data_IF_667075221898
#
_entry.id   IF_667075221898
#
_cell.length_a   1.000
_cell.length_b   1.000
_cell.length_c   1.000
_cell.angle_alpha   90.00
_cell.angle_beta   90.00
_cell.angle_gamma   90.00
#
_symmetry.space_group_name_H-M   'P 1'
#
loop_
_entity.id
_entity.type
_entity.pdbx_description
1 polymer ?
#
# COMPACT_ATOMS: atom_id res chain seq x y z
N UNK A 1 41.97 45.35 -39.73
CA UNK A 1 41.48 44.19 -39.47
C UNK A 1 41.54 43.38 -38.56
N UNK A 2 40.09 43.77 -37.17
CA UNK A 2 40.49 43.17 -35.91
C UNK A 2 39.26 42.17 -36.28
N UNK A 3 39.92 40.71 -36.57
CA UNK A 3 38.84 39.85 -35.88
C UNK A 3 38.43 39.61 -34.53
N UNK A 4 36.72 39.29 -34.81
CA UNK A 4 36.29 39.55 -33.12
C UNK A 4 36.32 38.01 -33.32
N UNK A 5 36.91 36.95 -32.66
CA UNK A 5 36.22 35.62 -32.37
C UNK A 5 35.54 35.96 -31.14
N UNK A 6 34.16 35.39 -31.39
CA UNK A 6 32.83 35.15 -30.32
C UNK A 6 33.17 33.77 -29.92
N UNK A 7 33.74 33.12 -28.53
CA UNK A 7 33.60 32.44 -28.03
C UNK A 7 32.34 31.73 -27.90
N UNK A 8 31.14 30.81 -28.36
CA UNK A 8 30.50 30.16 -28.03
C UNK A 8 30.25 29.35 -26.89
N UNK A 9 30.03 29.89 -25.67
CA UNK A 9 30.30 28.67 -24.46
C UNK A 9 28.76 27.69 -24.55
N UNK A 10 28.90 26.68 -24.96
CA UNK A 10 27.96 26.00 -25.11
C UNK A 10 27.64 25.06 -23.67
N UNK A 11 26.62 25.69 -22.61
CA UNK A 11 26.70 25.12 -21.07
C UNK A 11 25.62 23.77 -21.32
N UNK A 12 26.23 22.45 -21.55
CA UNK A 12 25.50 21.76 -21.02
C UNK A 12 25.10 21.19 -19.95
N UNK A 13 23.39 21.41 -19.90
CA UNK A 13 23.07 20.61 -18.56
C UNK A 13 22.44 19.40 -18.80
N UNK A 14 23.90 18.26 -17.99
CA UNK A 14 23.43 17.31 -17.53
C UNK A 14 22.37 17.75 -16.58
N UNK A 15 20.80 16.77 -16.97
CA UNK A 15 19.56 16.87 -16.30
C UNK A 15 20.20 15.09 -15.67
N UNK A 16 20.70 14.90 -14.17
CA UNK A 16 20.46 13.57 -13.77
C UNK A 16 19.40 13.27 -14.14
N UNK A 17 19.36 11.83 -14.19
CA UNK A 17 17.63 11.16 -14.27
C UNK A 17 17.40 10.76 -12.35
N UNK A 18 16.75 11.81 -11.91
CA UNK A 18 16.34 11.07 -10.49
C UNK A 18 16.00 10.03 -10.03
N UNK A 19 16.69 8.87 -10.32
CA UNK A 19 15.85 7.51 -9.57
C UNK A 19 15.00 7.76 -8.29
N UNK A 20 13.89 7.69 -8.28
CA UNK A 20 13.07 7.64 -7.04
C UNK A 20 13.33 6.43 -6.58
N UNK A 21 14.13 6.31 -5.30
CA UNK A 21 13.79 5.35 -4.37
C UNK A 21 12.37 4.72 -4.44
N UNK A 22 12.71 3.46 -4.19
CA UNK A 22 11.02 2.19 -5.02
C UNK A 22 11.54 1.04 -3.22
N UNK A 23 10.17 1.39 -2.94
CA UNK A 23 10.49 0.04 -1.64
C UNK A 23 8.99 -1.05 -1.69
N UNK A 24 9.40 -2.11 -1.87
CA UNK A 24 8.28 -2.92 -2.03
C UNK A 24 7.84 -3.26 -0.53
N UNK A 25 6.66 -3.10 -0.04
CA UNK A 25 6.22 -3.10 1.28
C UNK A 25 5.80 -4.50 1.14
N UNK A 26 5.27 -5.03 0.24
CA UNK A 26 4.56 -6.79 0.11
C UNK A 26 5.34 -7.24 -0.96
N UNK A 27 5.89 -8.20 -1.16
CA UNK A 27 6.46 -9.32 -2.19
C UNK A 27 5.47 -9.79 -2.74
N UNK A 28 4.33 -10.70 -1.81
CA UNK A 28 2.75 -11.32 -1.51
C UNK A 28 3.48 -12.79 -1.98
N UNK A 29 4.59 -13.22 -1.49
CA UNK A 29 5.19 -15.12 -1.74
C UNK A 29 4.42 -15.23 -0.43
N UNK A 30 4.68 -16.95 -0.90
CA UNK A 30 4.22 -18.18 0.09
C UNK A 30 4.64 -17.85 1.33
N UNK A 31 5.87 -17.41 1.25
CA UNK A 31 7.11 -17.77 2.79
C UNK A 31 6.35 -16.45 3.38
N UNK A 32 6.10 -15.34 2.53
CA UNK A 32 6.49 -14.15 3.64
C UNK A 32 4.48 -14.41 3.86
N UNK A 33 3.46 -14.86 3.56
CA UNK A 33 2.33 -15.02 4.15
C UNK A 33 2.49 -15.91 5.36
N UNK A 34 3.35 -16.54 4.97
CA UNK A 34 3.08 -17.54 6.69
C UNK A 34 3.98 -16.52 8.04
N UNK A 35 5.10 -15.67 7.41
CA UNK A 35 5.22 -15.08 8.58
C UNK A 35 4.40 -14.08 9.12
N UNK A 36 3.10 -13.50 8.03
CA UNK A 36 2.21 -12.75 8.72
C UNK A 36 1.22 -12.90 9.38
N UNK A 37 0.99 -12.97 10.63
CA UNK A 37 -0.14 -13.15 11.61
C UNK A 37 -1.33 -12.59 10.97
N UNK A 38 -2.25 -13.14 10.59
CA UNK A 38 -3.71 -13.11 10.91
C UNK A 38 -4.41 -12.91 11.96
N UNK A 39 -4.89 -11.61 12.35
CA UNK A 39 -5.67 -11.06 13.46
C UNK A 39 -7.05 -11.12 12.85
N UNK A 40 -8.28 -11.39 13.67
CA UNK A 40 -9.29 -11.40 13.60
C UNK A 40 -9.87 -10.23 13.96
N UNK A 41 -10.88 -9.29 13.33
CA UNK A 41 -11.26 -8.32 13.54
C UNK A 41 -12.06 -8.49 14.58
N UNK A 42 -12.51 -7.71 15.98
CA UNK A 42 -13.67 -8.05 16.92
C UNK A 42 -15.13 -7.78 16.00
N UNK A 43 -15.93 -9.11 16.71
CA UNK A 43 -16.97 -9.11 16.22
C UNK A 43 -17.18 -9.99 14.88
N UNK A 44 -16.02 -9.96 14.29
CA UNK A 44 -16.35 -11.32 13.13
C UNK A 44 -16.70 -12.37 13.79
N UNK A 45 -16.93 -13.38 12.78
CA UNK A 45 -17.61 -14.70 13.68
C UNK A 45 -16.12 -15.79 12.33
N UNK A 46 -15.68 -15.76 11.28
CA UNK A 46 -14.36 -16.35 11.10
C UNK A 46 -13.36 -15.21 10.67
N UNK A 47 -12.38 -15.92 10.30
CA UNK A 47 -11.05 -15.12 9.51
C UNK A 47 -11.63 -15.33 8.50
N UNK A 48 -11.03 -13.83 7.95
CA UNK A 48 -10.67 -14.29 6.22
C UNK A 48 -9.72 -14.94 5.99
N UNK A 49 -10.03 -16.06 4.54
CA UNK A 49 -9.65 -16.89 3.54
C UNK A 49 -7.85 -16.16 3.19
N UNK A 50 -6.82 -15.92 3.23
CA UNK A 50 -5.36 -15.55 2.63
C UNK A 50 -4.94 -16.65 1.55
N UNK A 51 -4.49 -16.31 0.37
CA UNK A 51 -3.09 -16.96 -0.32
C UNK A 51 -3.01 -16.04 -1.66
N UNK A 52 -1.53 -16.54 -1.87
CA UNK A 52 -0.89 -15.75 -2.87
C UNK A 52 -1.39 -16.28 -4.36
N UNK A 53 -1.73 -15.76 -5.22
CA UNK A 53 -1.39 -15.74 -6.70
C UNK A 53 -0.53 -15.10 -7.77
N UNK A 54 -0.66 -15.41 -8.82
CA UNK A 54 0.48 -14.49 -9.97
C UNK A 54 -0.50 -14.58 -11.20
N UNK A 55 -0.16 -13.57 -11.27
CA UNK A 55 -0.83 -13.08 -12.72
C UNK A 55 0.33 -11.87 -13.96
N UNK A 56 0.62 -11.25 -15.32
CA UNK A 56 1.39 -10.65 -15.98
C UNK A 56 1.73 -9.76 -15.28
N UNK A 57 1.50 -9.06 -13.79
CA UNK A 57 1.73 -7.93 -13.33
C UNK A 57 2.62 -8.42 -11.97
N UNK A 58 2.76 -9.93 -11.89
CA UNK A 58 3.57 -10.02 -10.62
C UNK A 58 2.60 -10.75 -9.54
N UNK A 59 2.96 -11.38 -8.35
CA UNK A 59 2.08 -11.93 -7.32
C UNK A 59 1.22 -10.96 -6.49
N UNK A 60 0.07 -11.48 -6.47
CA UNK A 60 -0.97 -10.51 -5.66
C UNK A 60 -1.06 -11.33 -4.36
N UNK A 61 -1.76 -10.91 -3.21
CA UNK A 61 -2.54 -11.26 -2.44
C UNK A 61 -4.28 -11.14 -2.36
N UNK A 62 -4.16 -12.94 -2.33
CA UNK A 62 -6.12 -13.21 -2.68
C UNK A 62 -6.76 -13.04 -1.25
N UNK A 63 -7.75 -12.01 -1.06
CA UNK A 63 -8.23 -12.57 0.19
C UNK A 63 -10.00 -13.09 0.12
N UNK A 64 -10.94 -14.08 0.80
CA UNK A 64 -11.67 -14.29 0.48
C UNK A 64 -12.20 -14.38 1.73
N UNK A 65 -13.44 -13.47 1.57
CA UNK A 65 -14.11 -13.18 3.42
C UNK A 65 -15.82 -13.55 2.88
N UNK A 66 -16.22 -14.96 3.85
CA UNK A 66 -17.21 -15.08 3.43
C UNK A 66 -17.68 -15.22 5.54
N UNK A 67 -18.71 -14.73 5.80
CA UNK A 67 -19.30 -14.08 7.19
C UNK A 67 -17.81 -13.79 8.23
N UNK A 68 -16.82 -13.10 7.02
CA UNK A 68 -15.68 -13.27 7.89
C UNK A 68 -14.53 -11.50 7.80
N UNK A 69 -13.85 -11.67 8.41
CA UNK A 69 -13.15 -10.35 8.45
C UNK A 69 -12.02 -10.39 9.32
N UNK A 70 -10.68 -10.13 9.13
CA UNK A 70 -9.26 -10.43 9.67
C UNK A 70 -8.52 -8.61 9.02
N UNK A 71 -7.24 -9.05 9.09
CA UNK A 71 -6.26 -7.90 8.75
C UNK A 71 -4.67 -8.92 8.45
N UNK A 72 -3.96 -8.85 8.00
CA UNK A 72 -2.44 -8.70 7.67
C UNK A 72 -1.94 -7.28 7.65
N UNK A 73 -0.86 -7.44 8.53
CA UNK A 73 0.12 -6.96 8.61
C UNK A 73 1.57 -6.95 8.62
N UNK A 74 2.80 -6.04 8.71
CA UNK A 74 3.82 -6.07 9.15
C UNK A 74 4.41 -4.62 9.17
N UNK A 75 5.35 -4.53 10.34
CA UNK A 75 6.13 -3.14 10.23
C UNK A 75 7.38 -3.08 9.38
N UNK A 76 7.50 -2.31 8.25
CA UNK A 76 8.37 -1.85 7.65
C UNK A 76 9.15 -0.28 8.21
N UNK A 77 10.34 -0.14 8.27
CA UNK A 77 10.75 1.36 8.38
C UNK A 77 10.67 2.00 6.84
N UNK A 78 10.70 3.00 6.99
CA UNK A 78 10.14 4.06 5.65
C UNK A 78 10.48 5.32 6.06
N UNK A 79 11.38 5.82 5.42
CA UNK A 79 12.43 7.16 5.11
C UNK A 79 10.77 7.94 4.24
N UNK A 80 9.99 8.68 4.77
CA UNK A 80 8.70 9.54 3.90
C UNK A 80 9.51 10.51 3.37
N UNK A 81 10.75 11.29 3.90
CA UNK A 81 11.58 11.90 2.65
C UNK A 81 11.36 11.64 1.22
N UNK A 82 11.98 10.29 1.44
CA UNK A 82 12.81 9.57 -0.08
C UNK A 82 11.72 8.78 -0.63
N UNK A 83 10.51 8.16 0.31
CA UNK A 83 9.94 7.24 -0.59
C UNK A 83 7.82 7.91 0.16
N UNK A 84 7.50 9.10 -0.52
CA UNK A 84 6.67 9.82 0.60
C UNK A 84 5.28 9.45 0.19
N UNK A 85 5.41 8.82 -1.66
CA UNK A 85 3.96 8.01 -2.13
C UNK A 85 4.14 6.45 -1.33
N UNK A 86 2.64 6.13 -1.33
CA UNK A 86 2.22 4.71 -1.48
C UNK A 86 1.48 4.30 -2.81
N UNK A 87 1.89 3.42 -3.46
CA UNK A 87 1.17 2.74 -4.77
C UNK A 87 0.71 1.65 -4.16
N UNK A 88 -0.76 1.66 -4.41
CA UNK A 88 -1.34 0.38 -3.95
C UNK A 88 -2.36 0.10 -5.47
N UNK A 89 -2.40 -1.41 -6.04
CA UNK A 89 -3.08 -1.89 -6.59
C UNK A 89 -4.06 -2.86 -6.17
N UNK A 90 -5.61 -2.90 -6.49
CA UNK A 90 -6.62 -3.71 -6.31
C UNK A 90 -7.26 -4.16 -6.94
N UNK A 91 -8.16 -5.40 -6.53
CA UNK A 91 -9.22 -5.82 -7.50
C UNK A 91 -10.01 -6.33 -7.05
N UNK A 92 -11.37 -5.53 -7.08
CA UNK A 92 -12.79 -6.21 -5.92
C UNK A 92 -13.74 -7.37 -6.97
N UNK A 93 -13.28 -8.91 -5.99
CA UNK A 93 -13.94 -9.88 -7.53
C UNK A 93 -15.46 -9.85 -7.29
N UNK A 94 -16.00 -9.62 -5.94
CA UNK A 94 -17.29 -9.59 -5.64
C UNK A 94 -17.13 -8.40 -4.51
N UNK A 95 -18.11 -7.72 -4.61
CA UNK A 95 -18.52 -6.66 -3.73
C UNK A 95 -19.61 -6.81 -2.96
N UNK A 96 -19.54 -6.31 -1.68
CA UNK A 96 -20.52 -6.37 -0.69
C UNK A 96 -21.92 -5.61 -1.40
N UNK A 97 -23.03 -6.44 -1.31
CA UNK A 97 -24.21 -6.28 -2.11
C UNK A 97 -25.43 -5.63 -0.79
N UNK A 98 -26.51 -4.78 -1.44
CA UNK A 98 -27.41 -4.35 -0.45
C UNK A 98 -27.17 -3.34 0.80
N UNK A 99 -25.50 -2.67 0.68
CA UNK A 99 -24.73 -2.25 1.81
C UNK A 99 -24.97 -0.26 1.29
N UNK A 100 -25.38 0.10 2.47
CA UNK A 100 -25.44 1.84 2.10
C UNK A 100 -24.35 2.25 3.13
N UNK A 101 -22.97 2.53 2.39
CA UNK A 101 -22.05 2.71 2.47
C UNK A 101 -22.01 3.96 3.10
N UNK A 102 -22.51 4.85 2.76
CA UNK A 102 -22.54 6.56 3.15
C UNK A 102 -23.37 6.84 4.48
N UNK A 103 -24.04 5.56 4.76
CA UNK A 103 -24.80 5.28 6.34
C UNK A 103 -23.64 4.80 7.51
N UNK A 104 -23.88 5.22 8.78
CA UNK A 104 -22.86 4.69 9.65
C UNK A 104 -23.02 3.43 10.03
N UNK A 105 -24.19 2.60 9.47
CA UNK A 105 -24.83 1.30 9.38
C UNK A 105 -24.00 0.07 8.84
N UNK A 106 -24.21 0.66 7.16
CA UNK A 106 -23.39 0.56 6.15
C UNK A 106 -21.83 0.84 5.71
N UNK A 107 -20.99 1.13 7.12
CA UNK A 107 -19.37 1.35 7.00
C UNK A 107 -18.92 0.36 6.80
N UNK A 108 -19.40 -0.53 6.17
CA UNK A 108 -18.85 -1.63 5.69
C UNK A 108 -18.26 -1.82 3.91
N UNK A 109 -16.87 -2.67 4.14
CA UNK A 109 -15.98 -2.15 2.75
C UNK A 109 -15.41 -3.69 2.19
N UNK A 110 -15.21 -4.03 1.00
CA UNK A 110 -15.18 -4.89 0.68
C UNK A 110 -13.44 -5.19 0.78
N UNK A 111 -12.67 -4.10 1.07
CA UNK A 111 -11.37 -3.88 1.65
C UNK A 111 -10.68 -3.14 2.02
N UNK A 112 -9.91 -3.54 3.05
CA UNK A 112 -9.30 -1.56 3.23
C UNK A 112 -7.62 -2.44 3.69
N UNK A 113 -7.10 -0.89 3.00
CA UNK A 113 -5.67 -0.57 3.77
C UNK A 113 -5.34 0.24 4.77
N UNK A 114 -4.82 -0.02 5.81
CA UNK A 114 -4.55 0.87 7.21
C UNK A 114 -2.97 1.04 6.85
N UNK A 115 -2.59 2.18 6.85
CA UNK A 115 -1.12 3.25 7.48
C UNK A 115 -1.05 3.46 8.36
N UNK A 116 -0.31 2.91 9.23
CA UNK A 116 -0.11 3.25 10.58
C UNK A 116 1.00 3.81 11.07
N UNK A 117 1.16 5.06 11.47
CA UNK A 117 2.71 5.64 12.20
C UNK A 117 1.93 5.59 13.35
N UNK A 118 3.36 4.87 13.93
CA UNK A 118 3.47 4.74 15.62
C UNK A 118 3.76 6.09 16.23
N UNK A 119 2.95 6.77 17.13
CA UNK A 119 3.73 8.04 17.49
C UNK A 119 4.18 8.14 18.89
N UNK A 120 3.66 7.25 19.90
CA UNK A 120 3.88 6.85 20.81
C UNK A 120 4.09 5.63 21.81
N UNK A 121 3.87 5.46 23.19
CA UNK A 121 3.94 3.52 23.76
C UNK A 121 2.68 3.52 23.76
N UNK A 122 1.53 3.70 23.19
CA UNK A 122 -0.05 3.31 23.45
C UNK A 122 -0.30 3.49 22.05
N UNK A 123 -0.87 2.16 22.00
CA UNK A 123 -1.99 2.02 20.94
C UNK A 123 -2.60 3.65 20.14
N UNK A 124 -3.19 3.68 21.06
CA UNK A 124 -4.36 5.19 21.07
C UNK A 124 -3.41 6.39 20.51
N UNK A 125 -1.99 6.62 20.55
CA UNK A 125 -1.30 7.36 19.95
C UNK A 125 -0.93 7.29 18.94
N UNK A 126 -1.25 6.26 17.81
CA UNK A 126 -1.30 5.58 16.41
C UNK A 126 -2.12 7.40 15.51
N UNK A 127 -1.12 7.33 14.75
CA UNK A 127 -2.54 8.06 13.33
C UNK A 127 -2.71 6.83 12.20
N UNK A 128 -3.72 6.97 11.83
CA UNK A 128 -3.84 5.89 10.62
C UNK A 128 -4.40 6.36 9.91
N UNK A 129 -4.04 6.09 8.49
CA UNK A 129 -4.75 6.57 7.54
C UNK A 129 -5.66 5.05 6.76
N UNK A 130 -6.81 5.09 6.69
CA UNK A 130 -7.57 4.26 5.88
C UNK A 130 -8.34 4.22 4.26
N UNK A 131 -7.68 3.31 3.91
CA UNK A 131 -8.32 4.07 2.48
C UNK A 131 -9.00 2.38 2.23
N UNK A 132 -9.85 2.62 1.58
CA UNK A 132 -11.26 2.12 1.57
C UNK A 132 -11.68 1.91 -0.04
N UNK A 133 -12.11 0.24 -0.31
CA UNK A 133 -12.21 0.21 -1.90
C UNK A 133 -13.27 -1.09 -1.82
#
# INVERSE_FOLDING_TARGET
MKILTRLLVIILFFVSPSFADRINVFEFTEAELVDLQVRKVRGADNKTEYSVGSNDNGNYLKAVADNAASGLGKEVKIDLNKTPFINITWKVEKDLSGILENTKKGHDFAARVFVIKKTGATPLSNRAINYVF
#
